data_IF_825540863673
#
_entry.id   IF_825540863673
#
_cell.length_a   1.000
_cell.length_b   1.000
_cell.length_c   1.000
_cell.angle_alpha   90.00
_cell.angle_beta   90.00
_cell.angle_gamma   90.00
#
_symmetry.space_group_name_H-M   'P 1'
#
loop_
_entity.id
_entity.type
_entity.pdbx_description
1 polymer ?
#
# COMPACT_ATOMS: atom_id res chain seq x y z
N UNK A 1 -23.23 3.17 -0.22
CA UNK A 1 -23.85 3.01 1.43
C UNK A 1 -22.90 3.44 2.22
N UNK A 2 -22.67 3.52 3.20
CA UNK A 2 -21.31 4.12 4.13
C UNK A 2 -20.99 3.33 4.49
N UNK A 3 -19.72 3.59 4.87
CA UNK A 3 -18.68 2.46 5.57
C UNK A 3 -19.15 2.31 6.93
N UNK A 4 -19.47 0.76 7.33
CA UNK A 4 -19.92 0.24 8.95
C UNK A 4 -18.57 0.24 9.64
N UNK A 5 -18.04 1.56 10.26
CA UNK A 5 -17.13 1.58 10.85
C UNK A 5 -16.53 0.41 12.40
N UNK A 6 -17.99 0.98 13.33
CA UNK A 6 -18.58 -0.25 14.17
C UNK A 6 -18.31 -1.53 14.15
N UNK A 7 -18.50 -2.39 12.89
CA UNK A 7 -18.58 -3.62 12.07
C UNK A 7 -17.63 -3.73 11.65
N UNK A 8 -16.09 -2.86 11.14
CA UNK A 8 -15.14 -2.91 10.32
C UNK A 8 -13.71 -3.22 11.98
N UNK A 9 -14.50 -2.32 13.12
CA UNK A 9 -13.12 -1.64 14.49
C UNK A 9 -13.96 -3.96 15.03
N UNK A 10 -14.70 -4.49 15.41
CA UNK A 10 -15.42 -5.46 15.80
C UNK A 10 -14.76 -6.51 14.92
N UNK A 11 -14.80 -7.02 13.58
CA UNK A 11 -14.25 -7.42 12.80
C UNK A 11 -12.68 -7.54 12.54
N UNK A 12 -12.19 -6.71 12.65
CA UNK A 12 -10.43 -6.40 12.65
C UNK A 12 -10.27 -7.56 13.68
N UNK A 13 -9.47 -7.70 12.46
CA UNK A 13 -8.36 -9.04 13.48
C UNK A 13 -6.79 -9.44 12.70
N UNK A 14 -6.01 -9.88 12.89
CA UNK A 14 -4.81 -10.36 12.18
C UNK A 14 -5.47 -11.13 10.94
N UNK A 15 -4.48 -11.18 10.04
CA UNK A 15 -4.56 -12.19 8.93
C UNK A 15 -4.14 -13.49 9.31
N UNK A 16 -5.39 -14.49 8.99
CA UNK A 16 -4.91 -15.74 9.16
C UNK A 16 -3.85 -16.77 8.24
N UNK A 17 -3.01 -17.44 9.14
CA UNK A 17 -1.83 -17.95 8.14
C UNK A 17 -1.33 -19.01 8.34
N UNK A 18 -1.85 -19.56 10.48
CA UNK A 18 -1.66 -20.15 11.07
C UNK A 18 -1.90 -21.72 10.37
N UNK A 19 -2.91 -21.73 9.12
CA UNK A 19 -3.10 -22.86 8.88
C UNK A 19 -2.52 -22.72 7.68
N UNK A 20 -1.50 -22.21 7.34
CA UNK A 20 -0.78 -22.13 5.82
C UNK A 20 0.37 -23.33 6.18
N UNK A 21 0.40 -24.58 5.35
CA UNK A 21 1.70 -25.16 5.21
C UNK A 21 3.37 -24.58 5.10
N UNK A 22 3.68 -23.36 5.46
CA UNK A 22 4.50 -22.54 5.38
C UNK A 22 6.12 -23.67 4.93
N UNK A 23 6.11 -24.83 5.29
CA UNK A 23 7.35 -26.13 4.71
C UNK A 23 7.14 -26.00 3.22
N UNK A 24 6.25 -25.35 2.76
CA UNK A 24 6.10 -25.86 1.25
C UNK A 24 6.67 -24.76 0.34
N UNK A 25 6.94 -24.07 1.25
CA UNK A 25 8.34 -22.98 0.64
C UNK A 25 9.51 -23.58 0.69
N UNK A 26 9.86 -24.06 1.61
CA UNK A 26 11.15 -25.19 1.55
C UNK A 26 11.37 -26.18 0.48
N UNK A 27 10.24 -26.89 0.09
CA UNK A 27 9.94 -27.97 -0.96
C UNK A 27 9.95 -27.49 -2.06
N UNK A 28 9.31 -26.25 -1.89
CA UNK A 28 8.84 -25.01 -3.74
C UNK A 28 9.27 -23.76 -3.40
N UNK A 29 10.76 -23.60 -3.15
CA UNK A 29 11.61 -22.31 -2.94
C UNK A 29 10.82 -20.93 -4.22
N UNK A 30 10.22 -20.14 -3.29
CA UNK A 30 10.08 -18.89 -4.76
C UNK A 30 11.47 -18.09 -5.08
N UNK A 31 11.43 -17.82 -6.49
CA UNK A 31 12.96 -17.00 -6.92
C UNK A 31 12.99 -15.76 -6.21
N UNK A 32 14.01 -15.69 -6.42
CA UNK A 32 14.83 -14.60 -6.22
C UNK A 32 14.35 -13.55 -6.17
N UNK A 33 14.02 -13.22 -7.28
CA UNK A 33 13.20 -11.73 -7.70
C UNK A 33 11.89 -11.57 -7.31
N UNK A 34 10.90 -12.76 -6.83
CA UNK A 34 10.00 -12.48 -6.17
C UNK A 34 10.31 -12.36 -4.66
N UNK A 35 11.14 -13.27 -4.21
CA UNK A 35 11.33 -12.77 -2.48
C UNK A 35 11.75 -10.95 -2.11
N UNK A 36 12.62 -10.66 -3.46
CA UNK A 36 12.81 -9.31 -3.50
C UNK A 36 11.73 -8.43 -3.48
N UNK A 37 10.79 -8.55 -4.50
CA UNK A 37 9.26 -8.26 -3.90
C UNK A 37 8.53 -8.22 -2.88
N UNK A 38 8.53 -9.57 -1.75
CA UNK A 38 8.08 -9.51 -0.67
C UNK A 38 8.94 -9.15 0.36
N UNK A 39 9.83 -8.73 0.22
CA UNK A 39 10.76 -8.29 1.43
C UNK A 39 10.34 -6.63 1.27
N UNK A 40 10.55 -5.66 0.18
CA UNK A 40 10.36 -4.38 0.03
C UNK A 40 8.16 -4.56 0.92
N UNK A 41 7.73 -5.13 -0.24
CA UNK A 41 6.57 -5.87 0.73
C UNK A 41 5.92 -5.43 2.15
N UNK A 42 7.06 -6.31 2.78
CA UNK A 42 7.26 -6.81 4.26
C UNK A 42 8.00 -5.28 4.97
N UNK A 43 8.87 -4.83 4.10
CA UNK A 43 9.04 -3.67 4.61
C UNK A 43 8.24 -2.45 4.69
N UNK A 44 7.37 -2.09 3.92
CA UNK A 44 6.16 -1.56 3.62
C UNK A 44 5.20 -1.47 4.56
N UNK A 45 4.22 -2.38 4.93
CA UNK A 45 3.75 -3.11 5.81
C UNK A 45 4.57 -2.69 7.38
N UNK A 46 5.54 -2.97 7.73
CA UNK A 46 6.13 -2.43 8.84
C UNK A 46 6.51 -0.89 8.97
N UNK A 47 6.64 -0.01 8.18
CA UNK A 47 6.51 1.29 7.97
C UNK A 47 5.41 2.13 7.89
N UNK A 48 4.48 1.16 8.11
CA UNK A 48 2.72 1.95 8.16
C UNK A 48 2.78 2.46 9.16
N UNK A 49 3.49 2.26 10.55
CA UNK A 49 3.21 2.95 11.66
C UNK A 49 4.35 4.46 11.84
N UNK A 50 5.02 4.52 10.92
CA UNK A 50 5.82 5.79 10.34
C UNK A 50 4.48 7.20 9.94
N UNK A 51 4.00 6.49 9.02
CA UNK A 51 2.76 7.11 8.76
C UNK A 51 1.78 7.77 9.27
N UNK A 52 1.16 6.64 10.29
CA UNK A 52 0.36 6.82 11.36
C UNK A 52 1.26 8.11 12.19
N UNK A 53 2.34 7.76 12.85
CA UNK A 53 2.77 8.78 13.77
C UNK A 53 2.10 10.46 13.41
N UNK A 54 2.59 10.06 11.83
CA UNK A 54 2.61 11.72 11.32
C UNK A 54 0.97 11.90 11.38
N UNK A 55 0.36 11.40 10.76
CA UNK A 55 -1.38 11.60 11.02
C UNK A 55 -2.19 12.04 12.10
N UNK A 56 -1.30 11.38 13.18
CA UNK A 56 -1.80 11.75 14.39
C UNK A 56 -1.77 12.74 15.40
N UNK A 57 -0.20 13.91 14.16
CA UNK A 57 -0.38 15.13 14.48
C UNK A 57 -1.64 16.04 13.68
N UNK A 58 -1.86 15.91 12.77
CA UNK A 58 -3.11 16.46 11.86
C UNK A 58 -4.37 16.43 12.42
N UNK A 59 -5.28 16.79 11.44
CA UNK A 59 -6.97 17.28 12.15
C UNK A 59 -7.41 16.01 11.67
N UNK A 60 -6.82 14.84 11.06
CA UNK A 60 -7.72 13.64 11.00
C UNK A 60 -7.55 12.63 12.29
N UNK A 61 -7.15 13.10 13.21
CA UNK A 61 -7.32 12.03 14.61
C UNK A 61 -8.55 12.78 15.41
N UNK A 62 -8.59 14.16 14.72
CA UNK A 62 -10.06 14.76 16.15
C UNK A 62 -11.39 14.00 15.06
N UNK A 63 -11.30 12.94 14.01
CA UNK A 63 -12.11 12.50 13.39
C UNK A 63 -12.42 11.38 14.04
N UNK A 64 -13.55 10.84 15.06
CA UNK A 64 -12.90 9.59 15.71
C UNK A 64 -13.38 7.98 15.12
N UNK A 65 -14.34 8.09 13.77
CA UNK A 65 -14.08 7.08 12.89
C UNK A 65 -13.00 6.93 12.29
N UNK A 66 -12.23 8.34 11.60
CA UNK A 66 -10.73 8.20 11.19
C UNK A 66 -10.19 7.46 12.02
N UNK A 67 -9.54 7.92 13.44
CA UNK A 67 -8.67 7.50 14.69
C UNK A 67 -9.34 6.17 14.87
N UNK A 68 -10.48 5.23 14.84
CA UNK A 68 -10.62 4.22 15.37
C UNK A 68 -10.28 3.51 13.90
N UNK A 69 -10.23 3.93 12.88
CA UNK A 69 -9.97 3.38 11.63
C UNK A 69 -8.06 2.92 11.43
N UNK A 70 -7.78 3.80 11.56
CA UNK A 70 -6.51 4.03 11.41
C UNK A 70 -6.14 3.16 12.71
N UNK A 71 -6.08 3.16 14.29
CA UNK A 71 -5.70 2.28 14.79
C UNK A 71 -6.15 0.85 14.63
N UNK A 72 -7.24 0.29 13.61
CA UNK A 72 -7.18 -0.85 13.65
C UNK A 72 -6.24 -1.35 12.20
N UNK A 73 -6.36 -0.32 11.49
CA UNK A 73 -5.69 -0.36 10.18
C UNK A 73 -4.49 -0.81 10.09
N UNK A 74 -3.61 0.07 11.33
CA UNK A 74 -2.09 0.13 11.39
C UNK A 74 -1.47 -1.64 11.88
N UNK A 75 -2.96 -2.05 12.88
CA UNK A 75 -2.72 -3.15 13.65
C UNK A 75 -2.75 -4.56 12.03
N UNK A 76 -3.74 -4.27 11.65
CA UNK A 76 -3.63 -5.43 10.35
C UNK A 76 -2.28 -4.92 9.60
N UNK A 77 -1.94 -4.08 9.42
CA UNK A 77 -0.74 -3.90 8.61
C UNK A 77 0.47 -4.63 8.91
N UNK A 78 0.96 -4.26 10.48
CA UNK A 78 1.76 -5.22 11.31
C UNK A 78 1.92 -6.57 10.76
N UNK A 79 0.71 -7.12 11.04
CA UNK A 79 -0.06 -8.85 10.77
C UNK A 79 0.25 -9.06 9.28
N UNK A 80 0.30 -8.34 8.19
CA UNK A 80 0.37 -8.55 6.99
C UNK A 80 2.08 -8.68 6.86
N UNK A 81 3.01 -7.85 7.41
CA UNK A 81 4.89 -7.78 7.61
C UNK A 81 4.68 -9.14 8.22
N UNK A 82 4.23 -9.64 9.31
CA UNK A 82 4.61 -10.47 10.11
C UNK A 82 4.43 -11.70 9.34
N UNK A 83 3.13 -12.07 8.42
CA UNK A 83 2.85 -13.57 7.21
C UNK A 83 3.72 -13.14 6.19
N UNK A 84 4.63 -12.52 5.73
CA UNK A 84 5.40 -11.93 4.75
C UNK A 84 6.79 -11.74 5.28
N UNK A 85 7.22 -12.00 6.73
CA UNK A 85 8.67 -11.92 7.12
C UNK A 85 8.41 -13.77 7.75
N UNK A 86 7.35 -13.88 7.71
CA UNK A 86 7.30 -15.63 7.88
C UNK A 86 7.47 -16.41 7.13
N UNK A 87 7.26 -16.04 5.64
CA UNK A 87 7.58 -16.78 4.50
C UNK A 87 9.23 -16.22 3.84
N UNK A 88 9.20 -14.92 4.32
CA UNK A 88 10.79 -14.69 3.98
C UNK A 88 11.78 -15.60 4.84
N UNK A 89 11.26 -15.67 5.97
CA UNK A 89 12.15 -17.08 6.91
C UNK A 89 12.73 -17.98 6.98
N UNK A 90 11.75 -18.73 6.36
CA UNK A 90 11.51 -19.90 5.14
C UNK A 90 12.71 -20.20 3.79
N UNK A 91 13.03 -18.76 3.39
CA UNK A 91 14.31 -18.49 2.35
C UNK A 91 15.32 -18.23 2.99
N UNK A 92 15.47 -18.46 4.43
CA UNK A 92 16.80 -17.79 5.29
C UNK A 92 16.87 -16.42 5.43
N UNK A 93 15.44 -15.56 4.85
CA UNK A 93 15.93 -14.06 5.34
C UNK A 93 14.79 -13.82 5.97
N UNK A 94 15.99 -12.70 7.11
CA UNK A 94 15.33 -12.82 8.70
C UNK A 94 14.81 -11.33 7.87
N UNK A 95 13.80 -10.89 9.19
CA UNK A 95 12.96 -9.70 9.18
C UNK A 95 13.37 -9.06 10.61
N UNK A 96 14.21 -8.57 10.55
CA UNK A 96 14.02 -8.48 12.47
C UNK A 96 14.11 -6.45 12.96
N UNK A 97 13.93 -6.12 14.40
CA UNK A 97 13.41 -5.05 14.76
C UNK A 97 14.53 -4.25 14.77
N UNK A 98 16.17 -4.96 15.00
CA UNK A 98 17.14 -3.89 14.57
C UNK A 98 17.25 -3.64 13.22
N UNK A 99 16.86 -4.56 12.24
CA UNK A 99 16.84 -3.72 10.86
C UNK A 99 15.53 -2.68 10.54
N UNK A 100 14.52 -2.95 10.79
CA UNK A 100 13.36 -2.12 11.07
C UNK A 100 14.01 -0.75 11.52
N UNK A 101 14.64 -1.07 12.88
CA UNK A 101 14.92 0.15 13.28
C UNK A 101 16.13 1.45 12.47
N UNK A 102 16.91 0.12 12.11
CA UNK A 102 18.08 1.07 11.15
C UNK A 102 17.89 1.57 10.17
N UNK A 103 16.66 1.14 9.16
CA UNK A 103 15.79 1.31 8.42
C UNK A 103 15.20 3.29 8.69
N UNK A 104 14.72 3.14 9.68
CA UNK A 104 14.09 4.30 10.44
C UNK A 104 14.91 5.09 10.69
N UNK A 105 15.83 4.98 11.28
CA UNK A 105 16.86 5.74 11.58
C UNK A 105 17.87 6.40 10.16
N UNK A 106 17.82 5.70 9.27
CA UNK A 106 18.72 6.53 7.74
C UNK A 106 17.37 7.29 7.43
N UNK A 107 16.23 7.59 7.38
CA UNK A 107 15.58 8.67 7.16
C UNK A 107 15.67 9.82 7.60
N UNK A 108 16.13 9.84 8.94
CA UNK A 108 16.76 10.89 9.11
C UNK A 108 16.33 11.87 9.99
N UNK A 109 16.96 13.26 10.25
CA UNK A 109 16.08 14.45 11.20
C UNK A 109 15.42 14.87 10.17
N UNK A 110 15.18 14.80 9.09
CA UNK A 110 13.79 15.13 7.71
C UNK A 110 13.06 14.87 8.56
N UNK A 111 12.43 12.89 8.72
CA UNK A 111 11.14 12.08 8.75
C UNK A 111 11.27 12.61 10.14
N UNK A 112 12.21 12.97 11.21
CA UNK A 112 11.95 13.66 12.88
C UNK A 112 11.02 14.56 12.62
N UNK A 113 10.92 15.79 11.15
CA UNK A 113 10.31 16.80 11.10
C UNK A 113 9.08 16.81 10.64
N UNK A 114 8.75 15.61 10.08
CA UNK A 114 7.55 15.44 9.19
C UNK A 114 5.99 15.45 10.14
N UNK A 115 5.80 15.47 10.97
CA UNK A 115 4.81 15.42 12.07
C UNK A 115 4.79 16.77 12.08
N UNK A 116 5.70 17.61 12.52
CA UNK A 116 5.70 18.99 12.39
C UNK A 116 5.35 19.74 10.96
N UNK A 117 5.68 19.44 10.05
CA UNK A 117 4.93 19.61 8.73
C UNK A 117 3.89 19.58 8.89
N UNK A 118 3.33 18.34 8.71
CA UNK A 118 2.13 17.61 8.76
C UNK A 118 1.19 18.35 9.55
N UNK A 119 1.72 18.73 11.11
CA UNK A 119 0.83 19.27 11.71
C UNK A 119 0.48 20.65 11.61
N UNK A 120 1.42 21.64 10.81
CA UNK A 120 1.10 23.10 10.62
C UNK A 120 0.73 22.99 9.21
N UNK A 121 0.80 22.12 8.09
CA UNK A 121 0.08 21.89 7.04
C UNK A 121 -1.39 21.90 7.10
N UNK A 122 -1.63 20.38 8.28
CA UNK A 122 -3.30 20.01 8.63
C UNK A 122 -3.90 21.46 8.87
N UNK A 123 -3.34 22.06 10.04
CA UNK A 123 -3.83 23.23 10.98
C UNK A 123 -4.11 24.55 10.18
N UNK A 124 -3.06 24.57 9.07
CA UNK A 124 -3.67 26.06 7.79
C UNK A 124 -4.76 25.37 6.80
N UNK A 125 -4.79 24.23 6.63
CA UNK A 125 -5.63 23.41 5.10
C UNK A 125 -7.03 23.31 6.20
N UNK A 126 -6.90 22.98 7.39
CA UNK A 126 -8.23 22.74 8.29
C UNK A 126 -9.17 21.35 7.93
N UNK A 127 -10.42 21.19 7.94
CA UNK A 127 -11.37 20.02 7.84
C UNK A 127 -10.81 19.63 6.03
N UNK A 128 -10.39 20.18 5.20
CA UNK A 128 -10.11 19.87 4.19
C UNK A 128 -8.79 19.11 4.19
N UNK A 129 -7.85 19.04 5.07
CA UNK A 129 -6.96 18.15 5.38
C UNK A 129 -7.56 17.00 4.93
N UNK A 130 -8.13 16.56 5.89
CA UNK A 130 -8.49 15.26 5.95
C UNK A 130 -9.32 14.47 4.59
N UNK A 131 -10.10 15.17 3.42
CA UNK A 131 -10.34 14.87 2.60
C UNK A 131 -9.21 14.52 1.24
N UNK A 132 -7.96 15.45 2.04
CA UNK A 132 -7.07 15.25 1.08
C UNK A 132 -6.12 13.85 1.66
N UNK A 133 -6.08 13.33 3.22
CA UNK A 133 -5.80 12.26 3.63
C UNK A 133 -6.52 11.11 3.13
N UNK A 134 -7.92 11.20 3.20
CA UNK A 134 -8.85 9.93 2.94
C UNK A 134 -8.44 9.63 1.32
N UNK A 135 -7.77 10.87 0.69
CA UNK A 135 -7.83 10.46 -0.69
C UNK A 135 -6.72 10.34 -1.07
N UNK A 136 -5.43 10.67 -0.10
CA UNK A 136 -4.15 10.14 -0.49
C UNK A 136 -4.24 8.21 0.17
N UNK A 137 -4.73 7.84 0.73
CA UNK A 137 -5.18 6.68 1.55
C UNK A 137 -5.64 5.68 0.91
N UNK A 138 -6.50 6.41 -0.09
CA UNK A 138 -7.46 5.52 -1.39
C UNK A 138 -6.77 5.00 -1.96
N UNK A 139 -5.39 6.10 -2.52
CA UNK A 139 -4.88 5.54 -3.44
C UNK A 139 -3.68 4.75 -3.59
N UNK A 140 -3.13 4.20 -2.35
CA UNK A 140 -2.18 3.35 -1.45
C UNK A 140 -2.52 2.49 -1.40
N UNK A 141 -4.42 2.32 -0.88
CA UNK A 141 -4.69 0.97 -1.11
C UNK A 141 -5.19 0.37 -1.86
N UNK A 142 -5.80 0.92 -3.21
CA UNK A 142 -6.08 0.30 -4.21
C UNK A 142 -4.85 -0.03 -4.78
N UNK A 143 -3.36 0.64 -4.47
CA UNK A 143 -2.13 0.14 -5.52
C UNK A 143 -1.53 -0.99 -4.74
N UNK A 144 -1.59 -1.06 -3.31
CA UNK A 144 -1.40 -2.06 -2.35
C UNK A 144 -2.46 -3.17 -2.59
N UNK A 145 -3.64 -3.33 -2.65
CA UNK A 145 -4.77 -4.65 -3.38
C UNK A 145 -3.99 -4.85 -4.33
N UNK A 146 -4.10 -3.94 -5.63
CA UNK A 146 -3.12 -4.42 -7.05
C UNK A 146 -2.36 -5.29 -6.92
N UNK A 147 -1.13 -4.80 -6.17
CA UNK A 147 -0.08 -5.56 -5.94
C UNK A 147 0.12 -6.99 -5.33
N UNK A 148 -0.82 -6.87 -4.14
CA UNK A 148 -1.25 -8.36 -3.42
C UNK A 148 -1.81 -9.35 -4.32
N UNK A 149 -2.85 -8.90 -5.31
CA UNK A 149 -3.57 -9.61 -6.29
C UNK A 149 -2.80 -10.05 -8.00
N UNK A 150 -1.83 -8.85 -8.07
CA UNK A 150 -1.24 -9.39 -9.20
C UNK A 150 0.28 -10.35 -8.92
N UNK A 151 0.38 -10.10 -7.41
CA UNK A 151 1.78 -11.34 -7.46
C UNK A 151 1.03 -12.57 -7.24
N UNK A 152 -0.15 -12.78 -6.47
CA UNK A 152 -0.81 -14.18 -6.28
C UNK A 152 -1.39 -14.43 -7.37
N UNK A 153 -1.13 -13.48 -8.75
CA UNK A 153 -1.45 -14.62 -9.90
C UNK A 153 0.23 -14.80 -10.52
N UNK A 154 1.05 -14.18 -10.38
CA UNK A 154 1.94 -14.09 -10.95
C UNK A 154 3.08 -15.50 -11.07
N UNK A 155 3.26 -15.71 -9.13
CA UNK A 155 4.15 -16.58 -8.73
C UNK A 155 3.64 -17.96 -9.45
N UNK A 156 2.19 -18.09 -9.42
CA UNK A 156 1.32 -19.31 -9.56
C UNK A 156 1.84 -20.43 -8.55
N UNK A 157 2.20 -19.84 -7.33
CA UNK A 157 2.56 -20.92 -5.71
C UNK A 157 1.48 -20.66 -5.18
N UNK A 158 0.70 -22.20 -5.44
CA UNK A 158 -0.84 -22.05 -4.41
C UNK A 158 -0.47 -21.52 -2.72
N UNK A 159 0.12 -21.71 -1.97
CA UNK A 159 0.18 -21.63 -0.87
C UNK A 159 0.72 -20.27 -0.39
N UNK A 160 1.49 -19.37 -1.27
CA UNK A 160 1.73 -17.92 -1.46
C UNK A 160 0.17 -17.03 -1.79
N UNK A 161 -0.18 -17.84 -2.79
CA UNK A 161 -1.66 -17.44 -3.22
C UNK A 161 -2.70 -17.29 -2.55
N UNK A 162 -2.49 -17.91 -1.73
CA UNK A 162 -4.10 -18.45 0.12
C UNK A 162 -3.08 -17.04 0.41
N UNK A 163 -2.70 -17.04 0.91
CA UNK A 163 -1.85 -15.96 1.83
C UNK A 163 -2.15 -14.39 1.59
N UNK A 164 -1.58 -14.44 0.22
CA UNK A 164 -1.56 -12.67 -0.64
C UNK A 164 -3.25 -12.47 -0.87
N UNK A 165 -3.99 -13.46 -1.28
CA UNK A 165 -5.40 -13.27 -1.33
C UNK A 165 -6.26 -12.78 0.02
N UNK A 166 -5.97 -13.33 1.02
CA UNK A 166 -6.33 -13.22 2.44
C UNK A 166 -5.46 -11.49 3.20
N UNK A 167 -4.46 -11.48 2.92
CA UNK A 167 -4.01 -9.55 2.63
C UNK A 167 -5.09 -9.20 1.82
N UNK A 168 -5.08 -9.30 0.95
CA UNK A 168 -5.72 -8.53 -0.44
C UNK A 168 -7.09 -8.55 0.25
N UNK A 169 -7.77 -9.42 0.59
CA UNK A 169 -9.53 -9.49 1.27
C UNK A 169 -9.21 -8.69 2.01
N UNK A 170 -8.17 -8.30 3.30
CA UNK A 170 -7.84 -6.80 4.60
C UNK A 170 -7.98 -5.64 3.57
N UNK A 171 -7.16 -5.22 2.62
CA UNK A 171 -6.82 -3.83 1.87
C UNK A 171 -7.67 -4.19 0.74
N UNK A 172 -8.80 -4.87 0.86
CA UNK A 172 -10.16 -4.40 0.08
C UNK A 172 -10.89 -3.27 1.22
N UNK A 173 -11.01 -3.88 2.76
CA UNK A 173 -11.56 -3.16 3.37
C UNK A 173 -11.39 -1.58 3.76
N UNK A 174 -9.99 -1.44 3.72
CA UNK A 174 -9.07 -0.43 3.87
C UNK A 174 -9.53 0.79 2.44
N UNK A 175 -9.19 -0.11 1.43
CA UNK A 175 -9.77 0.46 0.36
C UNK A 175 -11.48 1.04 0.71
N UNK A 176 -11.93 0.52 0.69
CA UNK A 176 -13.53 1.04 1.34
C UNK A 176 -13.94 1.96 2.12
N UNK A 177 -13.37 1.86 3.22
CA UNK A 177 -13.09 3.28 3.93
C UNK A 177 -12.56 4.63 3.68
N UNK A 178 -11.28 4.43 3.38
CA UNK A 178 -10.66 5.37 2.50
C UNK A 178 -11.29 6.25 1.55
N UNK A 179 -11.94 5.27 0.55
CA UNK A 179 -12.13 5.60 -0.70
C UNK A 179 -14.08 6.21 0.02
N UNK A 180 -14.61 5.62 0.64
CA UNK A 180 -16.23 6.50 1.03
C UNK A 180 -15.82 7.16 1.94
N UNK A 181 -14.98 7.81 2.95
CA UNK A 181 -14.44 8.48 3.26
C UNK A 181 -13.75 10.37 2.40
N UNK A 182 -13.32 9.74 1.22
CA UNK A 182 -12.80 10.70 0.63
C UNK A 182 -14.09 11.09 -0.40
N UNK A 183 -14.54 10.24 -0.64
CA UNK A 183 -15.58 10.39 -1.77
C UNK A 183 -16.81 11.59 -1.13
N UNK A 184 -17.41 11.26 0.38
CA UNK A 184 -17.66 12.31 0.75
C UNK A 184 -17.35 13.45 0.67
N UNK A 185 -16.27 13.46 2.00
CA UNK A 185 -15.91 15.23 1.64
C UNK A 185 -15.26 16.01 0.73
N UNK A 186 -14.75 15.34 -0.14
CA UNK A 186 -14.67 15.65 -1.79
C UNK A 186 -15.75 16.30 -2.36
N UNK A 187 -17.00 15.53 -2.01
CA UNK A 187 -18.35 16.16 -2.64
C UNK A 187 -19.15 17.34 -1.89
N UNK A 188 -18.35 17.73 -0.51
CA UNK A 188 -19.33 18.35 0.44
C UNK A 188 -18.00 19.69 -0.44
N UNK A 189 -16.18 19.93 -0.58
CA UNK A 189 -15.97 20.81 -1.04
C UNK A 189 -15.07 21.26 -2.22
N UNK A 190 -15.71 21.88 -2.48
CA UNK A 190 -14.74 22.46 -4.04
C UNK A 190 -12.98 22.90 -3.78
N UNK A 191 -13.15 23.20 -2.87
CA UNK A 191 -11.38 23.83 -1.99
C UNK A 191 -10.62 22.46 -1.83
N UNK A 192 -11.47 21.40 -1.13
CA UNK A 192 -10.74 20.06 -0.93
C UNK A 192 -10.63 19.41 -2.06
N UNK A 193 -11.20 19.46 -3.57
CA UNK A 193 -11.13 18.85 -4.48
C UNK A 193 -9.48 19.49 -5.38
N UNK A 194 -9.67 20.80 -5.05
CA UNK A 194 -8.31 21.42 -5.95
C UNK A 194 -7.18 20.98 -5.19
N UNK A 195 -7.18 20.94 -3.86
CA UNK A 195 -6.33 20.49 -3.36
C UNK A 195 -5.49 19.40 -3.20
N UNK A 196 -6.45 18.43 -3.07
CA UNK A 196 -6.31 17.32 -3.11
C UNK A 196 -5.99 16.75 -5.00
N UNK A 197 -5.97 17.19 -5.63
CA UNK A 197 -6.11 17.01 -6.98
C UNK A 197 -4.68 17.66 -7.14
N UNK A 198 -4.17 18.60 -6.80
CA UNK A 198 -3.00 19.20 -6.55
C UNK A 198 -1.92 18.75 -5.88
N UNK A 199 -2.06 17.94 -4.68
CA UNK A 199 -1.94 17.12 -3.89
C UNK A 199 -1.10 16.03 -4.45
N UNK A 200 -2.30 15.03 -5.12
CA UNK A 200 -1.93 13.78 -5.72
C UNK A 200 -1.10 13.77 -6.63
N UNK A 201 -1.61 14.69 -7.96
CA UNK A 201 -0.78 15.48 -9.14
C UNK A 201 0.89 15.42 -8.70
N UNK A 202 0.88 15.92 -7.54
CA UNK A 202 2.25 16.88 -7.48
C UNK A 202 3.03 16.05 -7.04
N UNK A 203 2.58 15.01 -5.83
CA UNK A 203 3.45 14.90 -4.70
C UNK A 203 3.73 13.20 -4.20
N UNK A 204 2.32 12.63 -5.23
CA UNK A 204 2.08 11.28 -4.69
C UNK A 204 3.22 10.88 -5.45
N UNK A 205 3.54 9.50 -4.77
CA UNK A 205 4.43 8.53 -5.50
C UNK A 205 4.38 6.72 -5.18
N UNK A 206 4.78 5.95 -5.82
CA UNK A 206 4.74 4.49 -5.30
C UNK A 206 4.48 4.38 -4.14
N UNK A 207 3.73 3.36 -3.32
CA UNK A 207 3.88 3.09 -2.17
C UNK A 207 5.33 2.42 -1.57
N UNK A 208 5.63 3.06 -0.33
CA UNK A 208 7.51 2.44 -0.07
C UNK A 208 8.40 3.31 -0.60
N UNK A 209 8.07 4.12 -1.58
CA UNK A 209 8.81 5.63 -2.28
C UNK A 209 9.71 6.12 -1.25
N UNK A 210 9.41 6.34 -0.22
CA UNK A 210 9.87 7.38 0.76
C UNK A 210 10.98 6.37 1.67
N UNK A 211 10.99 4.88 1.90
CA UNK A 211 11.51 4.51 2.81
C UNK A 211 13.03 3.36 1.70
N UNK A 212 12.50 3.47 0.45
CA UNK A 212 13.00 2.39 -0.27
C UNK A 212 13.87 3.07 -1.29
N UNK A 213 15.29 2.79 -1.73
CA UNK A 213 15.82 3.50 -2.96
C UNK A 213 15.01 3.23 -4.29
N UNK A 214 15.16 4.37 -4.95
CA UNK A 214 14.70 4.12 -6.61
C UNK A 214 14.81 2.65 -7.53
N UNK A 215 15.46 2.25 -6.98
CA UNK A 215 16.03 1.19 -7.56
C UNK A 215 15.47 -0.20 -7.58
N UNK A 216 14.82 0.13 -6.22
CA UNK A 216 13.69 -0.87 -5.06
C UNK A 216 12.50 -0.86 -5.84
N UNK A 217 12.20 0.75 -5.88
CA UNK A 217 10.56 0.84 -6.61
C UNK A 217 10.59 0.85 -7.83
N UNK A 218 11.67 1.06 -8.82
CA UNK A 218 11.68 0.34 -10.01
C UNK A 218 11.66 -0.99 -10.32
N UNK A 219 12.25 -1.86 -9.33
CA UNK A 219 12.50 -3.05 -9.41
C UNK A 219 10.92 -3.42 -9.41
N UNK A 220 10.06 -3.53 -7.89
CA UNK A 220 8.43 -4.10 -7.46
C UNK A 220 7.62 -3.42 -8.57
N UNK A 221 7.67 -2.29 -9.15
CA UNK A 221 7.00 -1.81 -10.25
C UNK A 221 7.11 -2.86 -11.60
N UNK A 222 8.30 -2.86 -11.87
CA UNK A 222 8.63 -3.94 -13.22
C UNK A 222 8.30 -5.10 -12.90
N UNK A 223 8.23 -5.39 -12.21
CA UNK A 223 8.12 -7.09 -11.70
C UNK A 223 6.41 -7.27 -12.17
N UNK A 224 5.50 -6.31 -11.05
CA UNK A 224 4.59 -6.39 -10.85
C UNK A 224 3.47 -6.03 -12.06
N UNK A 225 3.97 -4.89 -12.59
CA UNK A 225 3.28 -3.66 -13.76
C UNK A 225 3.57 -3.65 -14.83
N UNK A 226 4.62 -4.38 -15.32
CA UNK A 226 5.04 -4.41 -16.79
C UNK A 226 4.28 -5.07 -17.41
N UNK A 227 4.20 -5.04 -18.36
CA UNK A 227 3.59 -5.35 -19.80
C UNK A 227 1.92 -5.37 -19.88
N UNK A 228 1.38 -5.97 -20.82
CA UNK A 228 -0.59 -4.95 -20.86
C UNK A 228 -1.15 -5.32 -19.51
N UNK A 229 -1.06 -6.77 -19.25
CA UNK A 229 -1.90 -7.37 -17.61
C UNK A 229 -1.60 -6.24 -16.77
N UNK A 230 -0.81 -6.26 -16.51
CA UNK A 230 0.11 -4.99 -15.50
C UNK A 230 -0.18 -3.37 -15.63
N UNK A 231 -0.28 -3.06 -16.68
CA UNK A 231 -0.79 -1.93 -17.28
C UNK A 231 -1.91 -1.34 -17.40
N UNK A 232 -3.00 -2.46 -17.59
CA UNK A 232 -4.31 -2.72 -17.52
C UNK A 232 -4.77 -2.69 -16.26
N UNK A 233 -3.98 -3.30 -15.24
CA UNK A 233 -4.55 -3.49 -13.81
C UNK A 233 -4.36 -2.49 -13.26
N UNK A 234 -3.15 -1.01 -14.00
CA UNK A 234 -2.79 -0.06 -13.01
C UNK A 234 -4.25 1.09 -13.95
N UNK A 235 -4.49 0.95 -15.20
CA UNK A 235 -5.70 2.08 -15.34
C UNK A 235 -6.54 1.33 -14.50
N UNK A 236 -6.98 0.48 -14.37
CA UNK A 236 -8.44 0.26 -13.66
C UNK A 236 -7.71 0.76 -12.11
N UNK A 237 -6.61 0.86 -11.54
CA UNK A 237 -6.57 1.73 -10.47
C UNK A 237 -6.83 3.67 -10.31
N UNK A 238 -5.82 4.08 -11.58
CA UNK A 238 -6.51 5.36 -12.14
C UNK A 238 -7.88 5.48 -12.27
N UNK A 239 -8.43 4.88 -13.05
CA UNK A 239 -10.02 4.37 -13.08
C UNK A 239 -11.34 4.92 -12.21
N UNK A 240 -10.29 4.31 -10.67
CA UNK A 240 -11.02 4.40 -9.49
C UNK A 240 -10.64 5.67 -9.03
N UNK A 241 -9.36 6.16 -9.11
CA UNK A 241 -8.95 7.89 -8.78
C UNK A 241 -9.69 8.63 -9.24
N UNK A 242 -9.86 8.45 -10.61
CA UNK A 242 -10.74 9.33 -11.35
C UNK A 242 -12.23 9.64 -11.18
N UNK A 243 -12.91 8.76 -10.38
CA UNK A 243 -14.14 8.10 -9.69
C UNK A 243 -14.26 9.34 -8.48
N UNK A 244 -13.49 9.65 -8.07
CA UNK A 244 -13.39 10.68 -6.71
C UNK A 244 -13.88 11.92 -7.19
N UNK A 245 -14.71 12.75 -6.51
CA UNK A 245 -14.87 14.38 -7.16
C UNK A 245 -13.59 14.80 -7.13
N UNK A 246 -13.91 15.57 -8.04
CA UNK A 246 -12.56 16.24 -8.95
C UNK A 246 -11.10 16.42 -9.37
N UNK A 247 -11.40 14.43 -9.49
CA UNK A 247 -10.11 13.70 -10.05
C UNK A 247 -10.37 13.62 -11.57
N UNK A 248 -11.18 13.93 -11.60
CA UNK A 248 -11.53 13.66 -13.28
C UNK A 248 -10.10 13.27 -13.97
N UNK A 249 -9.98 12.19 -14.74
CA UNK A 249 -8.73 11.82 -15.69
C UNK A 249 -7.42 12.56 -15.04
N UNK A 250 -7.27 11.86 -13.97
CA UNK A 250 -5.86 11.76 -13.28
C UNK A 250 -5.61 10.39 -13.22
N UNK A 251 -4.24 10.43 -13.77
CA UNK A 251 -3.72 9.06 -13.82
C UNK A 251 -2.19 9.39 -13.68
N UNK A 252 -2.14 9.26 -12.01
CA UNK A 252 -1.13 9.34 -10.97
C UNK A 252 -0.26 7.73 -10.91
N UNK A 253 -0.95 6.93 -11.41
CA UNK A 253 -0.16 5.81 -10.66
C UNK A 253 0.07 5.55 -12.46
N UNK A 254 0.15 5.23 -13.55
CA UNK A 254 0.43 4.90 -14.43
C UNK A 254 1.09 5.84 -15.15
N UNK A 255 1.43 7.01 -14.69
CA UNK A 255 2.07 8.17 -14.95
C UNK A 255 3.84 7.92 -14.36
N UNK A 256 3.24 7.17 -12.76
CA UNK A 256 4.67 7.24 -12.13
C UNK A 256 5.24 6.16 -12.54
N UNK A 257 4.45 5.02 -13.03
CA UNK A 257 5.65 4.23 -14.37
C UNK A 257 5.80 4.29 -15.54
N UNK A 258 5.56 5.39 -16.30
CA UNK A 258 6.10 5.82 -17.66
C UNK A 258 7.64 6.43 -17.38
N UNK A 259 7.08 7.56 -16.02
CA UNK A 259 8.51 7.79 -15.42
C UNK A 259 9.95 7.58 -15.04
N UNK A 260 9.30 5.70 -15.27
CA UNK A 260 10.26 4.99 -14.32
C UNK A 260 10.94 4.19 -15.56
N UNK A 261 10.08 4.41 -16.90
CA UNK A 261 10.39 3.63 -17.92
C UNK A 261 9.97 2.25 -17.87
N UNK A 262 8.70 2.01 -17.59
CA UNK A 262 8.51 0.54 -17.48
C UNK A 262 7.24 0.31 -18.83
N UNK A 263 7.52 -1.01 -18.89
CA UNK A 263 7.07 -1.31 -20.21
C UNK A 263 5.87 -1.31 -20.16
N UNK A 264 4.98 -0.85 -20.97
CA UNK A 264 3.64 -0.82 -21.27
C UNK A 264 2.92 -2.43 -21.82
N UNK A 265 3.81 -2.59 -22.65
CA UNK A 265 3.56 -3.47 -23.78
C UNK A 265 4.16 -5.16 -23.83
N UNK A 266 3.99 -6.11 -24.18
CA UNK A 266 4.57 -7.27 -23.46
C UNK A 266 3.77 -7.85 -22.85
N UNK A 267 4.71 -9.86 -22.60
CA UNK A 267 4.16 -9.88 -21.47
C UNK A 267 4.51 -9.62 -20.05
N UNK A 268 5.49 -8.78 -19.87
CA UNK A 268 5.83 -8.42 -18.80
C UNK A 268 6.47 -9.20 -17.74
N UNK A 269 6.83 -9.57 -16.57
CA UNK A 269 7.54 -10.51 -15.74
C UNK A 269 6.67 -11.79 -16.35
N UNK A 270 7.83 -13.13 -16.21
CA UNK A 270 7.13 -14.12 -16.45
C UNK A 270 8.06 -14.66 -15.48
N UNK A 271 7.20 -15.58 -14.31
CA UNK A 271 8.37 -16.44 -13.23
C UNK A 271 9.11 -17.55 -13.77
N UNK A 272 9.96 -17.84 -13.44
CA UNK A 272 11.20 -18.78 -14.33
C UNK A 272 9.93 -20.20 -14.27
N UNK A 273 10.43 -20.87 -15.03
CA UNK A 273 9.74 -22.12 -15.37
C UNK A 273 9.93 -23.27 -14.09
N UNK A 274 9.12 -23.44 -12.67
CA UNK A 274 9.42 -24.19 -12.04
C UNK A 274 9.51 -25.63 -12.46
N UNK A 275 10.85 -26.21 -12.53
CA UNK A 275 11.09 -27.67 -12.86
C UNK A 275 10.43 -28.62 -11.65
N UNK A 276 9.45 -29.12 -12.27
CA UNK A 276 8.90 -30.03 -10.76
C UNK A 276 9.96 -31.14 -10.62
N UNK A 277 10.30 -31.05 -9.33
CA UNK A 277 11.41 -32.10 -8.53
C UNK A 277 10.87 -33.28 -8.65
#
# INVERSE_FOLDING_TARGET
>A
MAFDIDKYTAGSKPVAWSDIDLEEFERDPLPPETLRVLRYMCDVEYHTVCYLRDLLTTPSYNEPEVGAFMTMWNREEFWHGEALAAVLGKHGITVDFDELKSTRLKLGWKDRLDPIKQSLLGGMVGKDFVAVHMAWGAVNEWSANAAYLRMAKLEQHETLAVLLKRIGAQETKHVAFYASQARERLAESRKAQVLTRFVLDRFWGPVGSTISEESEVKHVMGHLFAGEEGRKLIQDVDSHIAKLPGMEGLRIVEKSLDKRGIAAEGPGYVPAQRVAA
#
